data_IF_213490237511
#
_entry.id   IF_213490237511
#
_cell.length_a   1.000
_cell.length_b   1.000
_cell.length_c   1.000
_cell.angle_alpha   90.00
_cell.angle_beta   90.00
_cell.angle_gamma   90.00
#
_symmetry.space_group_name_H-M   'P 1'
#
loop_
_entity.id
_entity.type
_entity.pdbx_description
1 polymer ?
#
# COMPACT_ATOMS: atom_id res chain seq x y z
N UNK A 1 10.99 -0.99 60.09
CA UNK A 1 11.01 -0.48 58.88
C UNK A 1 10.98 -1.71 58.44
N UNK A 2 9.30 -2.05 57.39
CA UNK A 2 9.06 -3.13 56.42
C UNK A 2 9.12 -2.50 55.12
N UNK A 3 10.08 -2.99 54.49
CA UNK A 3 10.55 -2.41 52.98
C UNK A 3 9.45 -3.01 52.09
N UNK A 4 8.65 -2.07 51.91
CA UNK A 4 7.72 -2.73 50.98
C UNK A 4 8.21 -3.04 49.66
N UNK A 5 8.18 -4.36 49.21
CA UNK A 5 8.60 -4.68 47.91
C UNK A 5 8.24 -3.83 46.57
N UNK A 6 8.57 -3.40 45.57
CA UNK A 6 7.63 -3.04 44.97
C UNK A 6 7.50 -3.81 43.86
N UNK A 7 6.47 -4.19 43.00
CA UNK A 7 6.36 -5.31 42.32
C UNK A 7 6.68 -4.85 41.09
N UNK A 8 7.90 -6.10 40.76
CA UNK A 8 8.67 -6.20 39.79
C UNK A 8 7.80 -5.81 38.38
N UNK A 9 8.05 -4.82 37.29
CA UNK A 9 7.25 -4.59 36.95
C UNK A 9 7.31 -6.42 35.76
N UNK A 10 6.09 -6.63 35.58
CA UNK A 10 6.01 -7.78 34.57
C UNK A 10 6.92 -7.99 33.33
N UNK A 11 7.83 -9.06 33.06
CA UNK A 11 8.19 -9.22 32.00
C UNK A 11 7.79 -8.70 30.95
N UNK A 12 7.77 -7.93 30.37
CA UNK A 12 7.34 -7.85 28.73
C UNK A 12 7.25 -8.99 27.99
N UNK A 13 6.29 -9.59 28.07
CA UNK A 13 6.16 -11.05 27.13
C UNK A 13 6.55 -11.08 25.59
N UNK A 14 6.83 -12.15 25.11
CA UNK A 14 7.30 -11.24 23.58
C UNK A 14 6.29 -11.01 22.71
N UNK A 15 6.41 -9.84 22.93
CA UNK A 15 5.17 -9.19 21.69
C UNK A 15 5.57 -10.12 20.32
N UNK A 16 6.08 -10.31 19.90
CA UNK A 16 6.78 -10.97 18.47
C UNK A 16 6.27 -12.28 18.57
N UNK A 17 6.16 -13.05 19.59
CA UNK A 17 5.56 -14.38 19.73
C UNK A 17 4.00 -14.21 19.30
N UNK A 18 3.41 -13.43 20.37
CA UNK A 18 2.02 -12.96 20.17
C UNK A 18 1.48 -12.71 18.91
N UNK A 19 2.26 -11.86 18.15
CA UNK A 19 2.12 -11.52 17.01
C UNK A 19 2.44 -12.67 15.88
N UNK A 20 3.48 -13.13 15.87
CA UNK A 20 3.48 -14.71 15.36
C UNK A 20 2.70 -15.68 15.33
N UNK A 21 2.24 -15.47 16.36
CA UNK A 21 0.58 -16.65 16.85
C UNK A 21 -0.67 -15.90 16.58
N UNK A 22 -0.60 -14.60 16.54
CA UNK A 22 -2.02 -14.10 15.56
C UNK A 22 -2.09 -14.31 14.27
N UNK A 23 -0.86 -13.64 14.00
CA UNK A 23 -0.55 -14.47 12.19
C UNK A 23 -0.90 -15.58 11.96
N UNK A 24 -0.56 -16.42 12.41
CA UNK A 24 -0.42 -18.02 12.36
C UNK A 24 -2.01 -18.41 12.27
N UNK A 25 -2.62 -18.11 13.42
CA UNK A 25 -3.99 -18.38 13.50
C UNK A 25 -4.70 -17.55 12.56
N UNK A 26 -4.74 -16.94 12.32
CA UNK A 26 -5.33 -16.37 11.12
C UNK A 26 -5.19 -16.60 9.31
N UNK A 27 -3.64 -16.90 9.57
CA UNK A 27 -3.52 -17.84 8.44
C UNK A 27 -4.02 -19.11 8.63
N UNK A 28 -3.98 -19.59 9.42
CA UNK A 28 -4.00 -21.47 9.48
C UNK A 28 -5.89 -21.20 9.47
N UNK A 29 -6.75 -20.45 10.22
CA UNK A 29 -8.18 -20.31 9.68
C UNK A 29 -8.89 -19.56 8.38
N UNK A 30 -7.70 -18.82 7.60
CA UNK A 30 -7.89 -18.89 6.24
C UNK A 30 -7.72 -20.14 5.48
N UNK A 31 -6.51 -20.60 5.33
CA UNK A 31 -6.42 -21.78 4.76
C UNK A 31 -7.51 -22.91 5.20
N UNK A 32 -7.75 -23.61 6.42
CA UNK A 32 -8.43 -24.12 6.62
C UNK A 32 -9.89 -24.06 6.07
N UNK A 33 -10.20 -22.75 5.80
CA UNK A 33 -11.92 -22.46 5.17
C UNK A 33 -11.67 -22.71 3.66
N UNK A 34 -10.41 -22.19 3.33
CA UNK A 34 -10.86 -21.61 1.75
C UNK A 34 -9.89 -22.38 0.84
N UNK A 35 -8.66 -23.10 1.40
CA UNK A 35 -7.79 -24.02 0.78
C UNK A 35 -8.90 -25.03 -0.50
N UNK A 36 -9.60 -25.44 -0.11
CA UNK A 36 -10.76 -26.81 -1.39
C UNK A 36 -10.97 -25.90 -2.08
N UNK A 37 -11.45 -24.94 -2.09
CA UNK A 37 -12.12 -23.57 -2.93
C UNK A 37 -11.30 -23.23 -4.00
N UNK A 38 -9.91 -22.99 -3.64
CA UNK A 38 -8.86 -22.56 -4.70
C UNK A 38 -8.68 -23.61 -5.86
N UNK A 39 -9.00 -25.14 -5.69
CA UNK A 39 -8.92 -25.61 -6.27
C UNK A 39 -10.19 -26.21 -7.18
N UNK A 40 -11.17 -25.16 -6.83
CA UNK A 40 -12.38 -24.74 -7.69
C UNK A 40 -13.23 -24.33 -8.17
N UNK A 41 -12.83 -23.12 -8.01
CA UNK A 41 -12.75 -21.78 -8.31
C UNK A 41 -11.84 -20.83 -8.56
N UNK A 42 -11.94 -19.41 -9.44
CA UNK A 42 -11.73 -18.40 -9.56
C UNK A 42 -11.32 -17.60 -8.54
N UNK A 43 -12.87 -17.84 -7.22
CA UNK A 43 -13.61 -16.94 -6.61
C UNK A 43 -14.05 -15.23 -7.61
N UNK A 44 -13.73 -14.60 -7.89
CA UNK A 44 -14.12 -13.84 -9.03
C UNK A 44 -13.23 -13.89 -10.53
N UNK A 45 -14.00 -12.02 -11.37
CA UNK A 45 -13.26 -12.11 -12.56
C UNK A 45 -11.79 -11.67 -12.39
N UNK A 46 -12.07 -10.78 -11.68
CA UNK A 46 -10.74 -9.78 -11.25
C UNK A 46 -9.19 -11.18 -10.69
N UNK A 47 -9.57 -11.97 -10.05
CA UNK A 47 -8.46 -12.93 -9.69
C UNK A 47 -8.45 -13.87 -10.84
N UNK A 48 -9.41 -13.89 -11.89
CA UNK A 48 -9.45 -14.87 -12.71
C UNK A 48 -8.73 -14.41 -13.94
N UNK A 49 -8.85 -12.76 -14.36
CA UNK A 49 -8.26 -12.30 -15.08
C UNK A 49 -6.88 -11.70 -14.57
N UNK A 50 -6.52 -11.46 -13.58
CA UNK A 50 -5.14 -11.40 -12.84
C UNK A 50 -3.98 -12.52 -13.32
N UNK A 51 -4.61 -13.43 -13.39
CA UNK A 51 -4.07 -15.00 -13.81
C UNK A 51 -3.66 -14.97 -15.17
N UNK A 52 -4.92 -14.73 -15.85
CA UNK A 52 -4.60 -14.61 -17.47
C UNK A 52 -3.69 -13.92 -17.45
N UNK A 53 -3.58 -12.32 -17.25
CA UNK A 53 -2.71 -12.00 -17.57
C UNK A 53 -0.80 -11.85 -17.07
N UNK A 54 -1.13 -12.51 -15.81
CA UNK A 54 0.33 -13.40 -15.58
C UNK A 54 0.82 -14.09 -16.22
N UNK A 55 -0.44 -15.26 -16.67
CA UNK A 55 0.04 -16.49 -17.50
C UNK A 55 0.47 -15.75 -19.11
N UNK A 56 0.26 -14.66 -19.46
CA UNK A 56 0.19 -14.37 -21.30
C UNK A 56 1.58 -13.66 -20.64
N UNK A 57 2.02 -12.74 -20.04
CA UNK A 57 3.49 -12.79 -19.58
C UNK A 57 4.54 -13.35 -19.72
N UNK A 58 4.40 -14.41 -18.44
CA UNK A 58 5.03 -15.56 -18.70
C UNK A 58 4.89 -16.56 -19.64
N UNK A 59 4.16 -16.16 -20.72
CA UNK A 59 4.12 -16.74 -22.39
C UNK A 59 4.96 -15.62 -23.38
N UNK A 60 5.57 -14.78 -22.90
CA UNK A 60 6.43 -13.82 -23.48
C UNK A 60 5.76 -12.36 -23.93
N UNK A 61 4.17 -12.18 -23.62
CA UNK A 61 4.10 -10.78 -23.38
C UNK A 61 4.87 -9.89 -22.97
N UNK A 62 4.85 -8.56 -24.02
CA UNK A 62 5.68 -7.49 -23.36
C UNK A 62 5.56 -6.86 -21.75
N UNK A 63 6.07 -6.40 -20.97
CA UNK A 63 5.97 -5.92 -19.96
C UNK A 63 5.02 -4.57 -20.32
N UNK A 64 5.08 -3.91 -21.19
CA UNK A 64 4.37 -2.58 -20.72
C UNK A 64 3.02 -3.16 -21.96
N UNK A 65 2.93 -4.09 -22.43
CA UNK A 65 1.90 -4.51 -23.18
C UNK A 65 0.59 -4.84 -22.19
N UNK A 66 -0.58 -4.56 -22.29
CA UNK A 66 -1.40 -5.30 -21.04
C UNK A 66 -2.99 -5.81 -22.05
N UNK A 67 -2.57 -5.79 -23.19
CA UNK A 67 -3.55 -5.88 -23.99
C UNK A 67 -4.17 -7.73 -23.38
N UNK A 68 -6.00 -7.53 -23.38
CA UNK A 68 -6.40 -9.08 -22.88
C UNK A 68 -7.37 -9.61 -24.15
N UNK A 69 -6.25 -9.95 -24.86
CA UNK A 69 -7.07 -10.43 -25.81
C UNK A 69 -8.08 -11.31 -25.69
N UNK A 70 -8.71 -12.22 -24.67
CA UNK A 70 -9.93 -12.72 -24.37
C UNK A 70 -11.33 -11.80 -23.80
N UNK A 71 -10.91 -10.90 -23.75
CA UNK A 71 -11.96 -10.01 -23.48
C UNK A 71 -12.27 -9.12 -24.83
N UNK A 72 -13.85 -8.66 -25.05
CA UNK A 72 -14.53 -7.96 -26.04
C UNK A 72 -13.52 -6.54 -26.63
N UNK A 73 -13.19 -6.56 -27.93
CA UNK A 73 -12.24 -5.24 -28.17
C UNK A 73 -10.65 -5.26 -28.02
N UNK A 74 -10.06 -6.52 -27.36
CA UNK A 74 -8.76 -6.47 -26.83
C UNK A 74 -8.78 -5.26 -25.50
N UNK A 75 -9.28 -5.63 -24.46
CA UNK A 75 -9.47 -4.34 -23.63
C UNK A 75 -8.06 -4.41 -23.28
N UNK A 76 -7.15 -3.07 -23.01
CA UNK A 76 -5.98 -2.36 -22.52
C UNK A 76 -6.63 -2.79 -20.90
N UNK A 77 -5.37 -3.54 -20.25
CA UNK A 77 -5.87 -3.53 -18.54
C UNK A 77 -5.47 -2.52 -18.35
N UNK A 78 -6.11 -1.56 -17.07
CA UNK A 78 -5.51 -0.84 -16.07
C UNK A 78 -4.50 -1.16 -14.91
N UNK A 79 -4.59 -2.31 -14.66
CA UNK A 79 -3.44 -3.12 -14.21
C UNK A 79 -2.31 -3.19 -14.34
N UNK A 80 -0.93 -2.51 -13.26
CA UNK A 80 0.36 -3.19 -13.30
C UNK A 80 0.78 -3.97 -13.47
N UNK A 81 2.03 -4.18 -13.99
CA UNK A 81 3.13 -5.02 -13.96
C UNK A 81 2.98 -5.75 -12.61
N UNK A 82 3.17 -4.85 -11.19
CA UNK A 82 3.76 -4.67 -10.01
C UNK A 82 3.33 -5.63 -9.19
N UNK A 83 1.92 -6.51 -9.30
CA UNK A 83 1.28 -7.24 -9.54
C UNK A 83 1.52 -8.52 -9.27
N UNK A 84 1.47 -8.68 -10.67
CA UNK A 84 2.25 -9.84 -12.13
C UNK A 84 2.94 -10.64 -11.34
N UNK A 85 4.13 -9.69 -11.53
CA UNK A 85 5.08 -9.63 -11.22
C UNK A 85 6.28 -10.51 -9.94
N UNK A 86 5.28 -10.27 -8.69
CA UNK A 86 5.32 -10.90 -8.22
C UNK A 86 4.67 -12.37 -7.60
N UNK A 87 3.75 -12.51 -8.42
CA UNK A 87 3.23 -13.61 -8.24
C UNK A 87 3.65 -14.75 -9.36
N UNK A 88 4.21 -13.93 -10.33
CA UNK A 88 5.06 -15.30 -11.09
C UNK A 88 6.08 -15.54 -10.70
N UNK A 89 7.09 -14.95 -9.54
CA UNK A 89 7.70 -15.34 -8.54
C UNK A 89 7.58 -16.58 -8.05
N UNK A 90 6.46 -16.21 -7.26
CA UNK A 90 5.87 -17.11 -6.18
C UNK A 90 5.68 -18.69 -7.48
N UNK A 91 4.83 -18.43 -8.40
CA UNK A 91 4.59 -19.56 -9.66
C UNK A 91 5.73 -20.14 -9.88
N UNK A 92 6.93 -19.61 -10.43
CA UNK A 92 8.14 -20.26 -10.78
C UNK A 92 8.92 -20.91 -9.60
N UNK A 93 9.02 -20.56 -8.51
CA UNK A 93 9.17 -20.83 -7.26
C UNK A 93 8.56 -22.10 -6.96
N UNK A 94 7.45 -22.35 -7.13
CA UNK A 94 6.98 -23.43 -6.69
C UNK A 94 6.38 -24.53 -7.77
N UNK A 95 7.03 -24.01 -9.01
CA UNK A 95 7.13 -25.12 -10.05
C UNK A 95 8.73 -26.09 -9.89
N UNK A 96 9.55 -25.51 -8.47
CA UNK A 96 10.59 -26.26 -8.65
C UNK A 96 10.24 -27.58 -8.17
N UNK A 97 9.34 -27.55 -7.45
CA UNK A 97 8.68 -29.25 -6.71
C UNK A 97 7.66 -29.30 -6.58
N UNK A 98 6.89 -28.63 -7.63
CA UNK A 98 4.88 -28.86 -7.86
C UNK A 98 5.08 -28.90 -9.34
N UNK A 99 3.89 -29.97 -10.19
CA UNK A 99 3.87 -29.84 -11.45
C UNK A 99 2.79 -28.56 -11.54
N UNK A 100 2.62 -27.82 -12.69
CA UNK A 100 2.42 -26.42 -13.21
C UNK A 100 0.72 -26.50 -12.48
N UNK A 101 -0.35 -26.94 -12.52
CA UNK A 101 -1.48 -26.91 -11.42
C UNK A 101 -1.39 -26.23 -10.16
N UNK A 102 -0.85 -27.81 -9.58
CA UNK A 102 -0.15 -27.27 -8.16
C UNK A 102 -0.05 -26.11 -7.88
N UNK A 103 1.52 -25.64 -8.72
CA UNK A 103 2.41 -24.44 -8.56
C UNK A 103 1.56 -23.05 -8.57
N UNK A 104 0.49 -23.15 -9.43
CA UNK A 104 -0.30 -22.00 -9.64
C UNK A 104 -1.58 -21.70 -8.75
N UNK A 105 -1.81 -23.26 -7.70
CA UNK A 105 -3.18 -23.22 -6.91
C UNK A 105 -2.07 -22.82 -5.86
N UNK A 106 -0.97 -22.75 -5.38
CA UNK A 106 0.54 -22.80 -4.30
C UNK A 106 0.15 -21.04 -4.35
N UNK A 107 0.62 -20.65 -5.33
CA UNK A 107 0.71 -19.28 -5.73
C UNK A 107 -0.67 -18.10 -5.48
N UNK A 108 -2.15 -19.04 -6.11
CA UNK A 108 -2.85 -18.38 -5.41
C UNK A 108 -3.42 -18.36 -4.37
N UNK A 109 -2.74 -19.37 -3.32
CA UNK A 109 -2.78 -19.98 -1.83
C UNK A 109 -2.36 -18.79 -0.87
N UNK A 110 -0.70 -18.75 -1.39
CA UNK A 110 -0.15 -17.85 -0.68
C UNK A 110 -0.19 -16.25 -1.08
N UNK A 111 -0.05 -15.76 -2.24
CA UNK A 111 -0.20 -14.36 -2.30
C UNK A 111 -0.69 -13.97 -1.56
N UNK A 112 -2.31 -14.09 -0.95
CA UNK A 112 -2.95 -12.81 -0.32
C UNK A 112 -2.35 -12.98 1.48
N UNK A 113 -2.12 -14.45 1.38
CA UNK A 113 -1.51 -14.67 3.28
C UNK A 113 -0.64 -13.58 2.97
N UNK A 114 0.35 -13.52 2.55
CA UNK A 114 2.06 -13.14 2.61
C UNK A 114 1.56 -11.25 3.11
N UNK A 115 0.75 -10.74 2.49
CA UNK A 115 0.31 -9.44 3.04
C UNK A 115 -0.83 -9.29 4.67
N UNK A 116 -1.03 -10.43 5.10
CA UNK A 116 -1.21 -10.45 6.37
C UNK A 116 -0.49 -10.16 7.30
N UNK A 117 1.29 -10.57 7.39
CA UNK A 117 1.70 -9.99 8.05
C UNK A 117 1.75 -8.74 8.45
N UNK A 118 2.35 -7.97 7.14
CA UNK A 118 2.30 -6.86 7.29
C UNK A 118 1.08 -5.71 7.54
N UNK A 119 -0.12 -6.32 6.96
CA UNK A 119 -1.35 -5.56 7.84
C UNK A 119 -1.48 -5.52 9.07
N UNK A 120 -1.88 -6.39 9.35
CA UNK A 120 -1.75 -6.82 11.05
C UNK A 120 -0.31 -6.12 11.99
N UNK A 121 0.71 -6.00 11.43
CA UNK A 121 1.81 -5.53 11.71
C UNK A 121 1.65 -4.16 12.44
N UNK A 122 0.93 -3.34 11.01
CA UNK A 122 0.78 -1.79 10.81
C UNK A 122 -0.72 -1.46 11.71
N UNK A 123 -1.09 -2.50 11.96
CA UNK A 123 -2.48 -2.40 12.67
C UNK A 123 -2.14 -2.53 14.22
N UNK A 124 -1.21 -3.04 14.72
CA UNK A 124 -0.54 -3.21 15.85
C UNK A 124 0.21 -2.36 16.22
N UNK A 125 0.99 -1.52 15.10
CA UNK A 125 1.94 -0.19 15.09
C UNK A 125 0.46 1.07 15.75
N UNK A 126 -0.09 1.58 15.00
CA UNK A 126 -1.02 2.05 14.49
C UNK A 126 -1.58 1.92 16.19
N UNK A 127 -2.17 0.97 16.67
CA UNK A 127 -2.41 0.81 18.21
C UNK A 127 -1.89 1.21 18.92
N UNK A 128 -0.88 0.83 19.13
CA UNK A 128 0.23 1.10 19.96
C UNK A 128 0.80 2.37 19.78
N UNK A 129 0.56 3.27 18.76
CA UNK A 129 1.14 4.47 19.20
C UNK A 129 0.42 5.54 19.82
N UNK A 130 -1.48 4.97 19.84
CA UNK A 130 -2.89 5.33 20.49
C UNK A 130 -2.73 5.10 21.72
N UNK A 131 -2.23 4.00 22.07
CA UNK A 131 -2.90 3.20 23.55
C UNK A 131 -1.33 2.45 23.75
N UNK A 132 -0.72 2.69 23.41
CA UNK A 132 0.26 1.58 24.17
C UNK A 132 0.58 0.21 23.85
N UNK A 133 1.18 -0.15 24.67
CA UNK A 133 1.54 -2.28 24.30
C UNK A 133 0.02 -2.94 24.38
N UNK A 134 -0.42 -2.20 25.59
CA UNK A 134 -1.84 -2.90 25.83
C UNK A 134 -2.82 -2.65 24.67
N UNK A 135 -2.60 -1.33 23.98
CA UNK A 135 -3.60 -1.46 22.37
C UNK A 135 -3.44 -2.39 21.48
N UNK A 136 -1.86 -2.68 21.57
CA UNK A 136 -1.35 -3.60 19.97
C UNK A 136 -1.42 -4.92 20.58
N UNK A 137 -1.71 -4.98 22.02
CA UNK A 137 -2.06 -6.85 22.32
C UNK A 137 -3.62 -7.14 22.24
N UNK A 138 -4.84 -5.73 22.11
CA UNK A 138 -6.09 -5.67 21.82
C UNK A 138 -6.23 -5.85 20.40
N UNK A 139 -5.33 -4.84 19.37
CA UNK A 139 -5.33 -5.21 18.40
C UNK A 139 -4.92 -6.62 17.41
N UNK A 140 -3.92 -7.52 18.64
CA UNK A 140 -3.87 -8.44 17.99
C UNK A 140 -5.15 -9.77 18.28
N UNK A 141 -5.85 -9.51 19.48
CA UNK A 141 -6.87 -10.28 19.93
C UNK A 141 -8.18 -10.18 18.86
N UNK A 142 -8.06 -9.04 18.28
CA UNK A 142 -9.06 -8.53 17.60
C UNK A 142 -8.72 -9.21 15.87
N UNK A 143 -7.78 -8.55 15.68
CA UNK A 143 -7.57 -9.24 14.04
C UNK A 143 -7.34 -11.01 14.78
N UNK A 144 -7.06 -11.47 15.43
CA UNK A 144 -7.96 -13.24 15.54
C UNK A 144 -9.02 -13.79 15.24
N UNK A 145 -9.86 -12.70 16.19
CA UNK A 145 -11.37 -12.73 16.07
C UNK A 145 -11.97 -12.19 14.93
N UNK A 146 -11.66 -11.03 14.12
CA UNK A 146 -12.35 -10.47 13.11
C UNK A 146 -11.78 -11.26 11.78
N UNK A 147 -11.45 -12.75 11.87
CA UNK A 147 -11.46 -13.37 10.37
C UNK A 147 -12.80 -13.27 9.41
N UNK A 148 -13.77 -13.26 9.70
CA UNK A 148 -14.68 -12.59 8.09
C UNK A 148 -14.51 -11.37 8.28
N UNK A 149 -13.64 -10.52 8.36
CA UNK A 149 -12.97 -9.24 8.24
C UNK A 149 -11.92 -8.90 6.90
N UNK A 150 -11.22 -10.77 6.66
CA UNK A 150 -10.33 -11.28 5.68
C UNK A 150 -10.35 -11.13 4.35
N UNK A 151 -11.41 -10.99 3.56
CA UNK A 151 -12.23 -11.46 2.54
C UNK A 151 -10.93 -11.03 1.37
N UNK A 152 -10.76 -9.88 1.41
CA UNK A 152 -9.39 -9.82 0.45
C UNK A 152 -8.44 -10.18 0.40
N UNK A 153 -8.14 -11.29 1.75
CA UNK A 153 -6.64 -12.26 2.08
C UNK A 153 -6.94 -13.79 2.08
N UNK A 154 -8.13 -14.32 1.96
CA UNK A 154 -8.77 -15.35 1.48
C UNK A 154 -7.81 -15.92 0.22
N UNK A 155 -7.60 -17.16 0.56
CA UNK A 155 -6.44 -18.14 -0.40
C UNK A 155 -7.48 -18.39 -1.88
N UNK A 156 -6.81 -17.93 -2.43
CA UNK A 156 -7.59 -17.51 -4.34
C UNK A 156 -8.20 -15.88 -4.50
N UNK A 157 -7.97 -15.15 -3.35
CA UNK A 157 -7.58 -13.84 -4.20
C UNK A 157 -6.22 -13.08 -4.48
N UNK A 158 -6.19 -13.26 -5.49
CA UNK A 158 -4.99 -12.87 -6.10
C UNK A 158 -4.38 -11.35 -6.65
N UNK A 159 -6.12 -10.70 -6.94
CA UNK A 159 -5.83 -9.49 -7.73
C UNK A 159 -4.95 -8.93 -6.03
N UNK A 160 -5.30 -7.01 -6.22
CA UNK A 160 -4.34 -6.19 -5.81
C UNK A 160 -5.11 -5.57 -4.60
N UNK A 161 -6.06 -5.81 -4.33
CA UNK A 161 -6.69 -5.65 -3.09
C UNK A 161 -6.20 -5.78 -1.62
N UNK A 162 -5.75 -6.79 -1.67
CA UNK A 162 -4.92 -7.04 -0.71
C UNK A 162 -3.50 -6.47 -0.35
N UNK A 163 -2.75 -6.24 -1.21
CA UNK A 163 -1.85 -4.99 -1.47
C UNK A 163 -1.90 -3.73 -0.65
N UNK A 164 -3.05 -3.42 -1.45
CA UNK A 164 -3.61 -2.08 -1.20
C UNK A 164 -3.69 -2.16 0.05
N UNK A 165 -4.85 -3.00 0.54
CA UNK A 165 -5.57 -2.57 1.85
C UNK A 165 -4.12 -2.83 3.13
N UNK A 166 -2.94 -3.43 2.95
CA UNK A 166 -2.00 -3.61 3.89
C UNK A 166 -0.72 -2.19 3.46
N UNK A 167 -0.50 -1.49 1.97
CA UNK A 167 0.30 -0.46 1.85
C UNK A 167 -0.66 0.17 2.74
N UNK A 168 -1.94 1.18 2.61
CA UNK A 168 -3.07 1.84 2.98
C UNK A 168 -2.76 2.13 4.83
N UNK A 169 -2.58 1.13 5.52
CA UNK A 169 -2.66 0.48 6.75
C UNK A 169 -0.84 1.09 7.23
N UNK A 170 0.27 0.62 6.35
CA UNK A 170 1.16 0.94 6.25
C UNK A 170 1.93 2.43 6.38
N UNK A 171 0.80 3.07 5.58
CA UNK A 171 1.53 4.53 5.83
C UNK A 171 0.75 5.36 6.69
N UNK A 172 -0.76 4.30 7.13
CA UNK A 172 -1.30 5.44 8.52
C UNK A 172 -0.06 5.24 9.36
N UNK A 173 0.30 3.97 9.82
CA UNK A 173 1.26 3.64 10.49
C UNK A 173 2.80 4.83 10.45
N UNK A 174 3.44 4.58 9.42
CA UNK A 174 4.27 5.74 9.28
C UNK A 174 4.22 6.72 9.44
N UNK A 175 2.87 7.47 8.85
CA UNK A 175 2.35 8.78 9.05
C UNK A 175 2.12 9.37 10.63
N UNK A 176 1.92 8.45 11.41
CA UNK A 176 1.12 8.26 12.79
C UNK A 176 2.84 8.15 13.44
N UNK A 177 3.74 7.52 12.94
CA UNK A 177 4.60 7.12 13.79
C UNK A 177 6.14 8.74 12.83
N UNK A 178 5.28 9.09 12.67
CA UNK A 178 6.59 9.78 11.62
C UNK A 178 7.43 10.79 12.58
N UNK A 179 7.01 11.45 13.95
CA UNK A 179 7.63 12.46 15.14
C UNK A 179 8.95 11.55 15.43
N UNK A 180 8.45 10.06 15.48
CA UNK A 180 9.36 9.35 16.29
C UNK A 180 10.92 9.18 15.41
N UNK A 181 11.39 8.89 14.04
CA UNK A 181 12.53 9.16 13.19
C UNK A 181 11.88 9.56 11.85
N UNK A 182 12.52 11.15 11.19
CA UNK A 182 12.20 11.31 9.86
C UNK A 182 12.37 10.48 8.66
N UNK A 183 12.38 9.17 8.98
CA UNK A 183 12.90 8.15 7.49
C UNK A 183 11.21 7.67 7.55
N UNK A 184 10.24 7.94 8.57
CA UNK A 184 9.06 7.28 8.77
C UNK A 184 7.77 8.42 7.80
N UNK A 185 8.28 9.71 7.55
CA UNK A 185 7.96 10.37 6.47
C UNK A 185 8.22 10.08 5.25
N UNK A 186 9.46 9.69 4.87
CA UNK A 186 9.62 9.19 3.54
C UNK A 186 9.10 7.86 3.43
N UNK A 187 9.03 6.72 4.22
CA UNK A 187 8.34 6.12 4.53
C UNK A 187 7.21 6.19 3.62
N UNK A 188 6.37 6.83 4.60
CA UNK A 188 4.52 7.18 3.91
C UNK A 188 4.46 7.31 2.33
N UNK A 189 5.37 8.72 1.94
CA UNK A 189 5.57 8.87 0.54
C UNK A 189 5.50 7.87 -0.38
N UNK A 190 6.85 6.81 0.01
CA UNK A 190 7.18 5.81 -1.31
C UNK A 190 5.82 4.84 -1.33
N UNK A 191 5.27 4.40 -0.21
CA UNK A 191 4.00 3.65 0.38
C UNK A 191 3.08 4.14 -0.49
N UNK A 192 2.91 5.35 -0.34
CA UNK A 192 1.50 6.33 -0.83
C UNK A 192 2.06 6.12 -2.77
N UNK A 193 3.24 6.41 -3.45
CA UNK A 193 3.23 6.33 -4.37
C UNK A 193 3.44 4.88 -5.09
N UNK A 194 3.71 4.04 -4.20
CA UNK A 194 3.85 2.54 -4.65
C UNK A 194 2.38 2.31 -4.77
N UNK A 195 1.24 2.78 -3.86
CA UNK A 195 0.01 2.20 -3.53
C UNK A 195 -0.75 2.98 -4.88
N UNK A 196 -0.85 4.22 -5.43
CA UNK A 196 -1.02 4.62 -6.50
C UNK A 196 -0.68 4.05 -7.64
N UNK A 197 0.57 3.12 -8.10
CA UNK A 197 0.77 2.63 -9.32
C UNK A 197 -0.18 1.42 -9.38
N UNK A 198 -0.24 1.19 -7.90
CA UNK A 198 -0.98 -0.73 -8.14
C UNK A 198 -1.92 -0.21 -8.38
N UNK A 199 -3.17 1.31 -7.86
CA UNK A 199 -4.66 1.28 -8.40
C UNK A 199 -5.03 2.44 -7.42
N UNK A 200 -6.34 2.98 -7.36
CA UNK A 200 -6.52 4.29 -7.09
C UNK A 200 -7.98 4.38 -5.98
N UNK A 201 -8.53 2.92 -5.38
CA UNK A 201 -9.42 2.87 -4.70
C UNK A 201 -8.73 2.89 -3.49
N UNK A 202 -7.53 3.27 -2.58
CA UNK A 202 -7.24 3.50 -1.38
C UNK A 202 -6.79 5.49 -1.53
N UNK A 203 -6.76 6.13 -2.63
CA UNK A 203 -6.69 7.05 -2.83
C UNK A 203 -7.29 8.37 -1.91
N UNK A 204 -8.51 7.89 -1.17
CA UNK A 204 -9.26 8.85 -0.10
C UNK A 204 -8.04 8.43 1.61
N UNK A 205 -7.77 7.08 1.62
CA UNK A 205 -6.93 7.35 2.91
C UNK A 205 -5.53 7.94 2.30
N UNK A 206 -4.72 7.85 1.24
CA UNK A 206 -3.46 7.98 0.97
C UNK A 206 -3.56 9.68 0.98
N UNK A 207 -4.60 10.96 0.60
CA UNK A 207 -4.71 12.07 0.83
C UNK A 207 -4.78 12.85 2.11
N UNK A 208 -5.68 11.32 3.28
CA UNK A 208 -5.91 12.25 4.37
C UNK A 208 -4.68 12.05 5.22
N UNK A 209 -3.45 11.11 4.82
CA UNK A 209 -2.35 10.43 5.20
C UNK A 209 -1.51 12.34 5.08
N UNK A 210 -1.33 12.48 3.77
CA UNK A 210 -0.97 13.52 2.67
C UNK A 210 -1.27 15.21 3.63
N UNK A 211 -2.61 14.92 4.18
CA UNK A 211 -3.51 16.53 4.06
C UNK A 211 -2.52 16.44 6.08
N UNK A 212 -2.51 15.20 6.46
CA UNK A 212 -1.83 15.13 8.07
C UNK A 212 -1.10 15.70 8.07
N UNK A 213 0.32 15.71 6.99
CA UNK A 213 1.70 15.97 6.89
C UNK A 213 1.64 17.89 6.33
N UNK A 214 0.83 17.96 5.77
CA UNK A 214 0.74 19.49 5.15
C UNK A 214 0.13 20.58 6.27
N UNK A 215 -1.27 19.71 7.11
CA UNK A 215 -2.20 20.50 8.35
C UNK A 215 -0.93 20.56 9.29
N UNK A 216 0.09 19.12 9.34
CA UNK A 216 0.91 19.28 10.41
C UNK A 216 1.84 21.24 10.20
N UNK A 217 2.25 20.70 9.35
CA UNK A 217 2.81 21.72 8.63
C UNK A 217 2.51 23.33 8.65
N UNK A 218 1.51 23.39 8.61
CA UNK A 218 0.25 24.36 9.00
C UNK A 218 0.50 24.91 10.27
N UNK A 219 0.08 24.04 11.24
CA UNK A 219 -0.29 24.44 12.54
C UNK A 219 1.28 24.90 13.11
N UNK A 220 2.07 23.77 12.96
CA UNK A 220 3.60 23.29 13.80
C UNK A 220 4.61 23.61 12.72
N UNK A 221 5.45 24.24 12.93
CA UNK A 221 6.32 24.50 11.89
C UNK A 221 7.44 23.62 11.56
N UNK A 222 7.76 22.63 12.77
CA UNK A 222 8.68 21.97 12.72
C UNK A 222 8.40 20.89 12.12
N UNK A 223 6.63 20.86 11.57
CA UNK A 223 6.26 20.07 10.79
C UNK A 223 6.98 19.89 9.40
N UNK A 224 7.28 20.34 8.99
CA UNK A 224 8.13 21.37 7.84
C UNK A 224 8.92 19.68 7.31
N UNK A 225 9.93 19.66 7.89
CA UNK A 225 11.00 18.14 7.77
C UNK A 225 10.28 16.88 7.34
N UNK A 226 9.38 16.36 8.09
CA UNK A 226 8.36 15.69 7.70
C UNK A 226 7.65 15.64 6.31
N UNK A 227 6.98 16.48 6.65
CA UNK A 227 6.39 17.17 5.31
C UNK A 227 7.04 16.95 3.67
N UNK A 228 8.17 18.06 4.29
CA UNK A 228 9.52 17.62 2.87
C UNK A 228 9.65 16.27 2.41
N UNK A 229 10.45 15.62 3.17
CA UNK A 229 10.46 13.85 3.58
C UNK A 229 9.79 12.96 2.81
N UNK A 230 8.18 13.48 3.27
CA UNK A 230 6.85 12.49 2.53
C UNK A 230 6.90 13.22 1.24
N UNK A 231 7.09 14.03 1.04
CA UNK A 231 6.83 14.62 -0.31
C UNK A 231 7.52 14.47 -1.66
N UNK A 232 8.80 14.55 -1.30
CA UNK A 232 10.29 14.03 -1.71
C UNK A 232 9.69 12.77 -2.10
N UNK A 233 9.49 11.82 -1.36
CA UNK A 233 9.47 10.49 -1.64
C UNK A 233 8.36 10.42 -2.23
N UNK A 234 7.21 10.75 -2.00
CA UNK A 234 5.94 10.24 -2.96
C UNK A 234 6.63 11.19 -4.35
N UNK A 235 6.81 12.09 -4.56
CA UNK A 235 7.10 12.46 -6.23
C UNK A 235 8.30 11.45 -6.21
N UNK A 236 9.45 11.13 -6.36
CA UNK A 236 9.94 10.07 -6.61
C UNK A 236 9.27 8.73 -6.81
N UNK A 237 8.52 8.09 -6.11
CA UNK A 237 7.78 6.96 -5.47
C UNK A 237 7.23 7.11 -7.17
N UNK A 238 6.19 7.95 -7.10
CA UNK A 238 5.00 8.16 -8.39
C UNK A 238 5.63 8.33 -9.51
N UNK A 239 6.99 9.14 -9.83
CA UNK A 239 7.65 8.82 -11.29
C UNK A 239 8.62 8.02 -11.35
N UNK A 240 9.20 7.33 -10.52
CA UNK A 240 9.87 5.73 -10.64
C UNK A 240 8.41 4.85 -11.38
N UNK A 241 7.53 4.82 -10.43
CA UNK A 241 6.48 3.67 -10.71
C UNK A 241 5.90 4.11 -12.04
N UNK A 242 5.57 5.36 -12.85
CA UNK A 242 4.93 5.53 -13.47
C UNK A 242 5.76 4.92 -15.10
N UNK A 243 7.51 5.36 -14.52
CA UNK A 243 8.26 4.80 -15.63
C UNK A 243 8.53 3.38 -15.72
N UNK A 244 7.76 2.46 -14.74
CA UNK A 244 8.07 0.93 -14.54
C UNK A 244 6.81 0.67 -14.77
N UNK A 245 5.87 1.28 -14.67
CA UNK A 245 4.16 0.92 -15.42
C UNK A 245 3.41 1.32 -16.63
N UNK A 246 4.06 2.34 -17.29
CA UNK A 246 3.78 2.86 -18.52
C UNK A 246 4.52 2.85 -19.25
N UNK A 247 4.16 2.13 -20.34
CA UNK A 247 5.35 1.87 -21.62
C UNK A 247 5.79 3.39 -21.99
N UNK A 248 6.44 3.70 -23.02
CA UNK A 248 7.09 4.64 -23.45
C UNK A 248 6.32 5.37 -24.78
N UNK A 249 5.53 4.62 -25.40
CA UNK A 249 3.91 4.98 -26.68
C UNK A 249 2.77 5.95 -25.57
N UNK A 250 2.91 5.80 -24.21
CA UNK A 250 1.68 6.27 -23.57
C UNK A 250 2.36 6.81 -22.40
N UNK A 251 3.28 7.91 -22.57
CA UNK A 251 3.51 8.83 -21.36
C UNK A 251 3.62 9.84 -21.50
N UNK A 252 2.06 10.52 -22.60
CA UNK A 252 1.48 11.20 -22.48
C UNK A 252 0.20 11.28 -22.52
N UNK A 253 -0.07 9.86 -21.91
CA UNK A 253 -1.43 9.54 -22.23
C UNK A 253 -2.22 10.36 -20.84
N UNK A 254 -3.41 10.26 -21.08
CA UNK A 254 -4.40 10.50 -19.59
C UNK A 254 -5.17 9.42 -19.34
N UNK A 255 -5.32 8.64 -17.89
CA UNK A 255 -6.29 7.76 -17.32
C UNK A 255 -7.17 7.93 -16.02
N UNK A 256 -7.86 7.95 -16.01
CA UNK A 256 -8.64 8.25 -14.57
C UNK A 256 -9.23 7.15 -13.64
N UNK A 257 -8.12 5.89 -14.18
CA UNK A 257 -7.95 4.81 -13.02
C UNK A 257 -6.83 4.04 -12.82
N UNK A 258 -6.18 4.38 -13.66
CA UNK A 258 -4.51 3.99 -13.22
C UNK A 258 -3.62 5.42 -13.20
N UNK A 259 -2.08 4.83 -12.70
CA UNK A 259 -1.36 6.19 -12.64
C UNK A 259 -1.05 6.38 -14.23
N UNK A 260 -1.28 7.34 -14.81
CA UNK A 260 -0.92 8.03 -15.89
C UNK A 260 -0.17 9.42 -16.06
N UNK A 261 0.05 9.87 -17.29
CA UNK A 261 0.58 11.34 -16.80
C UNK A 261 -0.03 12.23 -15.95
N UNK A 262 -1.57 12.64 -16.37
CA UNK A 262 -2.05 13.75 -15.75
C UNK A 262 -1.94 13.29 -13.79
N UNK A 263 -2.01 12.60 -13.18
CA UNK A 263 -1.96 11.82 -11.77
C UNK A 263 -0.39 11.83 -11.72
N UNK A 264 0.53 11.50 -12.37
CA UNK A 264 2.01 11.78 -11.64
C UNK A 264 2.47 12.83 -12.12
N UNK A 265 2.21 13.95 -13.28
CA UNK A 265 2.17 15.70 -13.11
C UNK A 265 1.63 16.37 -11.92
N UNK A 266 0.84 15.67 -11.81
CA UNK A 266 -0.16 16.16 -10.64
C UNK A 266 0.72 16.69 -9.31
N UNK A 267 1.16 14.85 -8.96
CA UNK A 267 1.90 14.63 -8.02
C UNK A 267 2.94 15.13 -7.42
N UNK A 268 3.45 15.29 -8.80
CA UNK A 268 4.81 16.09 -9.12
C UNK A 268 4.79 17.52 -8.94
N UNK A 269 3.91 17.83 -9.48
CA UNK A 269 3.37 19.66 -9.68
C UNK A 269 3.26 20.10 -8.04
N UNK A 270 2.25 19.42 -7.38
CA UNK A 270 1.74 19.94 -6.15
C UNK A 270 3.31 19.36 -4.96
N UNK A 271 3.79 18.49 -5.14
CA UNK A 271 5.03 17.92 -4.18
C UNK A 271 5.71 19.27 -4.71
N UNK A 272 6.47 19.28 -5.12
CA UNK A 272 7.07 20.14 -5.81
C UNK A 272 7.03 21.76 -5.09
N UNK A 273 5.75 22.18 -4.86
CA UNK A 273 5.42 23.37 -4.47
C UNK A 273 5.33 23.23 -2.53
N UNK A 274 4.60 21.82 -2.37
CA UNK A 274 5.08 21.47 -0.24
C UNK A 274 6.22 21.67 -0.31
N UNK A 275 7.23 21.31 -1.21
CA UNK A 275 8.94 20.77 -0.90
C UNK A 275 9.24 22.50 -0.95
N UNK A 276 8.79 23.16 -2.07
CA UNK A 276 9.59 24.63 -1.32
C UNK A 276 9.52 25.10 -0.66
N UNK A 277 7.90 24.98 0.24
CA UNK A 277 7.55 25.79 1.43
C UNK A 277 7.91 25.14 2.01
N UNK A 278 7.91 23.51 2.29
CA UNK A 278 8.45 22.70 3.82
C UNK A 278 10.18 23.36 3.64
N UNK A 279 11.12 23.63 2.51
CA UNK A 279 12.50 24.41 2.86
C UNK A 279 12.07 25.99 3.57
N UNK A 280 11.68 26.55 2.96
CA UNK A 280 11.47 27.94 3.37
C UNK A 280 11.10 28.02 4.93
N UNK A 281 10.11 26.98 5.04
CA UNK A 281 9.20 27.02 6.39
C UNK A 281 9.11 28.55 6.94
N UNK A 282 8.29 28.93 6.38
CA UNK A 282 7.57 30.52 7.17
C UNK A 282 7.21 30.64 8.14
N UNK A 283 8.19 31.52 9.01
CA UNK A 283 6.79 32.13 10.60
C UNK A 283 5.50 32.12 10.41
N UNK A 284 4.89 32.74 9.17
CA UNK A 284 3.65 32.89 9.08
C UNK A 284 2.52 31.93 8.80
N UNK A 285 1.63 31.59 9.82
CA UNK A 285 0.68 30.09 9.83
C UNK A 285 -0.14 30.57 7.88
N UNK A 286 -0.46 31.85 8.00
CA UNK A 286 -1.13 32.22 7.04
C UNK A 286 -0.24 32.07 5.71
N UNK A 287 0.87 31.86 5.30
CA UNK A 287 2.30 31.66 4.47
C UNK A 287 2.07 30.23 4.18
N UNK A 288 2.25 29.61 5.19
CA UNK A 288 1.87 27.90 5.52
C UNK A 288 0.98 27.30 4.89
N UNK A 289 -0.38 28.05 5.35
CA UNK A 289 -1.77 27.39 4.44
C UNK A 289 -2.08 28.24 2.99
N UNK A 290 -1.31 29.29 2.66
CA UNK A 290 -1.16 29.83 1.43
C UNK A 290 -0.65 28.69 0.95
N UNK A 291 0.38 28.13 1.26
CA UNK A 291 1.37 27.36 0.14
C UNK A 291 0.61 25.95 0.11
N UNK A 292 0.08 25.49 1.20
CA UNK A 292 -0.50 24.13 0.77
C UNK A 292 -1.90 24.28 -0.06
N UNK A 293 -2.29 25.35 -0.20
CA UNK A 293 -3.68 25.58 -1.04
C UNK A 293 -2.71 25.81 -2.53
N UNK A 294 -1.83 26.88 -2.36
CA UNK A 294 -1.31 26.46 -3.85
C UNK A 294 -0.77 25.61 -4.59
N UNK A 295 -0.22 24.41 -3.43
CA UNK A 295 0.06 23.06 -3.79
C UNK A 295 -1.16 22.43 -4.47
N UNK A 296 -2.48 22.75 -3.87
CA UNK A 296 -3.60 21.65 -4.37
C UNK A 296 -3.99 22.57 -5.93
N UNK A 297 -3.81 24.15 -5.36
CA UNK A 297 -4.33 24.22 -6.69
C UNK A 297 -3.25 24.11 -8.11
N UNK A 298 -2.57 23.78 -7.88
CA UNK A 298 -0.97 23.24 -8.85
C UNK A 298 -1.57 21.64 -9.49
N UNK A 299 -1.84 20.74 -8.04
CA UNK A 299 -2.36 19.83 -8.56
C UNK A 299 -3.66 19.56 -9.59
N UNK A 300 -4.60 20.27 -8.96
CA UNK A 300 -5.78 20.64 -9.89
C UNK A 300 -5.48 21.19 -11.18
N UNK A 301 -4.80 22.16 -11.39
CA UNK A 301 -4.61 22.75 -12.89
C UNK A 301 -3.89 21.66 -13.78
N UNK A 302 -3.20 21.00 -12.95
CA UNK A 302 -2.62 19.74 -13.82
C UNK A 302 -3.41 19.05 -14.57
N UNK A 303 -4.41 18.98 -13.69
CA UNK A 303 -5.52 17.48 -14.10
C UNK A 303 -6.47 18.32 -15.08
N UNK A 304 -6.80 19.77 -14.78
CA UNK A 304 -7.94 20.06 -15.57
C UNK A 304 -6.92 20.87 -16.95
N UNK A 305 -5.86 20.72 -16.85
CA UNK A 305 -5.20 21.13 -18.37
C UNK A 305 -4.84 19.78 -19.14
N UNK A 306 -4.99 18.85 -18.55
CA UNK A 306 -4.89 17.63 -18.86
C UNK A 306 -5.86 16.27 -18.97
N UNK A 307 -6.72 16.77 -18.60
CA UNK A 307 -8.06 16.14 -18.76
C UNK A 307 -9.06 17.01 -20.27
N UNK A 308 -9.32 16.60 -21.11
CA UNK A 308 -10.01 16.89 -22.48
C UNK A 308 -11.37 17.30 -21.78
#
# INVERSE_FOLDING_TARGET
MSSIALPVPPRAGPFAACFGLACAAVIAALLARHWANTGRTLLDTDDAMRLVQMRDWLAGQGWFDLRQSRIALAYESHWSRLIDAPLAVLYLGFQQFAGPAQAERLTRAVWPLIWIVPAIGAMCAIAWRCGGRPAALAALLIAVAAVPGYQQFMPGRIDHHNVQLALTLMVVAATIWCERRGWYAAAAGALSGLSLAIGFETLPYLALCGAAFALRFVFDRDGAGALRAYSIALAIAAGAFFFVSVGPQHWLRNLCDALAFNSAAAVVAGGAVLIGAAQIAPQSRALRLGAVVLAAGAAVAVIVMTEP
#
